data_IF_297368758414
#
_entry.id   IF_297368758414
#
_cell.length_a   1.000
_cell.length_b   1.000
_cell.length_c   1.000
_cell.angle_alpha   90.00
_cell.angle_beta   90.00
_cell.angle_gamma   90.00
#
_symmetry.space_group_name_H-M   'P 1'
#
loop_
_entity.id
_entity.type
_entity.pdbx_description
1 polymer ?
#
# COMPACT_ATOMS: atom_id res chain seq x y z
N UNK A 1 -13.01 15.28 -15.26
CA UNK A 1 -13.94 15.97 -14.26
C UNK A 1 -12.39 16.78 -13.51
N UNK A 2 -13.09 18.04 -12.72
CA UNK A 2 -11.78 19.21 -12.34
C UNK A 2 -11.73 18.62 -11.11
N UNK A 3 -10.68 18.55 -10.08
CA UNK A 3 -10.74 18.35 -8.60
C UNK A 3 -11.58 18.86 -7.88
N UNK A 4 -12.04 18.64 -7.27
CA UNK A 4 -13.29 19.07 -6.18
C UNK A 4 -12.72 19.28 -4.69
N UNK A 5 -11.04 18.84 -4.26
CA UNK A 5 -10.64 18.84 -3.18
C UNK A 5 -8.79 18.88 -3.05
N UNK A 6 -7.92 19.48 -2.91
CA UNK A 6 -6.68 19.55 -2.73
C UNK A 6 -6.20 19.22 -1.06
N UNK A 7 -5.28 18.00 -1.04
CA UNK A 7 -4.75 17.88 0.03
C UNK A 7 -3.30 18.82 0.02
N UNK A 8 -2.49 19.84 0.97
CA UNK A 8 -1.21 19.86 0.82
C UNK A 8 -0.57 19.64 2.06
N UNK A 9 0.93 19.12 1.53
CA UNK A 9 1.27 19.67 3.50
C UNK A 9 1.90 21.43 4.25
N UNK A 10 1.55 21.53 5.39
CA UNK A 10 1.73 23.29 5.69
C UNK A 10 3.16 22.85 5.74
N UNK A 11 3.76 24.17 5.47
CA UNK A 11 5.11 24.58 5.31
C UNK A 11 6.33 24.10 6.50
N UNK A 12 5.45 24.12 7.43
CA UNK A 12 6.29 23.32 8.95
C UNK A 12 6.05 22.38 8.90
N UNK A 13 6.15 21.40 7.92
CA UNK A 13 6.13 19.88 7.99
C UNK A 13 5.30 19.12 8.60
N UNK A 14 4.56 19.95 9.54
CA UNK A 14 3.72 18.95 11.41
C UNK A 14 2.45 18.62 10.82
N UNK A 15 1.70 19.38 9.87
CA UNK A 15 0.42 19.34 9.16
C UNK A 15 0.16 18.81 7.98
N UNK A 16 -1.16 19.10 7.51
CA UNK A 16 -1.63 19.53 5.87
C UNK A 16 -2.74 20.20 6.48
N UNK A 17 -3.19 20.72 5.25
CA UNK A 17 -3.93 21.26 4.67
C UNK A 17 -4.89 20.92 3.44
N UNK A 18 -6.04 20.55 3.68
CA UNK A 18 -7.49 20.08 3.02
C UNK A 18 -8.28 21.62 2.34
N UNK A 19 -8.16 21.62 1.69
CA UNK A 19 -8.61 22.85 0.86
C UNK A 19 -10.04 22.59 -0.15
N UNK A 20 -11.05 22.90 -0.30
CA UNK A 20 -12.05 22.58 -1.47
C UNK A 20 -11.71 23.98 -1.93
N UNK A 21 -12.42 22.82 -3.41
CA UNK A 21 -11.81 24.17 -4.64
C UNK A 21 -13.14 24.55 -5.00
N UNK A 22 -13.26 25.86 -6.37
CA UNK A 22 -14.43 25.83 -6.78
C UNK A 22 -15.30 24.82 -6.84
N UNK A 23 -14.73 23.64 -7.81
CA UNK A 23 -15.71 22.65 -8.26
C UNK A 23 -16.46 21.88 -7.27
N UNK A 24 -16.16 22.10 -5.82
CA UNK A 24 -16.78 21.40 -4.80
C UNK A 24 -18.37 22.15 -4.42
N UNK A 25 -18.37 23.45 -4.68
CA UNK A 25 -19.55 24.39 -4.65
C UNK A 25 -19.65 24.93 -2.99
N UNK A 26 -18.79 24.82 -1.84
CA UNK A 26 -18.65 25.10 -1.08
C UNK A 26 -16.81 26.03 -0.71
N UNK A 27 -16.75 27.23 -0.26
CA UNK A 27 -15.67 27.60 0.04
C UNK A 27 -14.83 26.85 1.33
N UNK A 28 -13.61 26.94 1.78
CA UNK A 28 -13.01 26.48 2.72
C UNK A 28 -11.83 25.92 2.80
N UNK A 29 -11.15 25.39 4.05
CA UNK A 29 -10.00 25.17 4.15
C UNK A 29 -9.72 24.20 5.75
N UNK A 30 -9.10 23.36 6.01
CA UNK A 30 -9.33 22.91 7.15
C UNK A 30 -7.98 22.23 7.62
N UNK A 31 -7.22 22.52 8.24
CA UNK A 31 -6.08 22.34 8.85
C UNK A 31 -6.26 21.29 9.52
N UNK A 32 -5.22 20.09 9.27
CA UNK A 32 -5.26 18.91 10.12
C UNK A 32 -3.98 18.53 10.58
N UNK A 33 -3.82 18.27 11.45
CA UNK A 33 -2.63 17.75 12.66
C UNK A 33 -2.46 15.86 12.20
N UNK A 34 -0.73 15.42 12.26
CA UNK A 34 -0.98 13.82 11.74
C UNK A 34 -2.21 13.22 12.00
N UNK A 35 -2.49 13.12 13.48
CA UNK A 35 -3.75 12.07 13.83
C UNK A 35 -4.78 12.02 12.93
N UNK A 36 -5.27 13.64 13.05
CA UNK A 36 -6.44 14.03 12.11
C UNK A 36 -6.76 13.46 10.68
N UNK A 37 -5.21 13.71 10.10
CA UNK A 37 -5.10 13.22 8.66
C UNK A 37 -4.81 11.59 8.77
N UNK A 38 -4.51 10.91 9.95
CA UNK A 38 -4.74 9.35 9.54
C UNK A 38 -5.74 8.96 9.78
N UNK A 39 -6.74 10.16 11.10
CA UNK A 39 -8.20 9.43 11.03
C UNK A 39 -9.12 9.85 9.62
N UNK A 40 -8.79 11.30 8.75
CA UNK A 40 -9.22 11.07 7.77
C UNK A 40 -9.02 9.76 6.46
N UNK A 41 -7.94 9.93 6.76
CA UNK A 41 -7.37 8.74 5.76
C UNK A 41 -8.12 7.46 5.72
N UNK A 42 -8.26 6.33 7.75
CA UNK A 42 -8.81 5.66 7.40
C UNK A 42 -10.61 5.57 7.31
N UNK A 43 -10.92 6.89 7.50
CA UNK A 43 -12.48 6.80 7.24
C UNK A 43 -12.98 6.97 5.42
N UNK A 44 -11.90 7.51 4.95
CA UNK A 44 -12.15 7.38 3.25
C UNK A 44 -11.79 6.15 3.24
N UNK A 45 -10.70 5.67 3.27
CA UNK A 45 -10.72 4.39 3.22
C UNK A 45 -11.47 3.27 3.44
N UNK A 46 -12.17 3.04 4.23
CA UNK A 46 -13.75 2.67 4.72
C UNK A 46 -14.55 2.51 3.87
N UNK A 47 -14.98 3.63 3.80
CA UNK A 47 -16.01 4.30 2.33
C UNK A 47 -15.65 4.04 1.11
N UNK A 48 -14.91 4.20 1.06
CA UNK A 48 -14.03 3.69 -0.43
C UNK A 48 -13.93 1.88 -0.34
N UNK A 49 -13.71 1.55 0.41
CA UNK A 49 -13.80 -0.08 0.71
C UNK A 49 -15.30 -0.89 0.34
N UNK A 50 -16.37 0.42 1.13
CA UNK A 50 -17.76 -0.44 0.69
C UNK A 50 -18.41 -0.04 -0.58
N UNK A 51 -18.08 0.88 -1.28
CA UNK A 51 -18.30 1.61 -2.40
C UNK A 51 -17.68 0.59 -3.71
N UNK A 52 -16.45 0.08 -3.71
CA UNK A 52 -15.78 -0.98 -4.31
C UNK A 52 -16.00 -2.19 -4.46
N UNK A 53 -16.42 -2.67 -3.21
CA UNK A 53 -16.44 -4.29 -2.60
C UNK A 53 -17.16 -5.20 -3.41
N UNK A 54 -18.06 -4.74 -4.72
CA UNK A 54 -19.03 -5.45 -5.58
C UNK A 54 -18.19 -5.49 -6.88
N UNK A 55 -16.91 -4.33 -7.02
CA UNK A 55 -16.15 -4.26 -8.35
C UNK A 55 -15.52 -5.28 -7.98
N UNK A 56 -14.97 -5.82 -9.42
CA UNK A 56 -13.68 -6.71 -9.78
C UNK A 56 -12.57 -5.32 -8.97
N UNK A 57 -11.26 -5.94 -8.61
CA UNK A 57 -10.65 -5.43 -8.51
C UNK A 57 -9.32 -4.94 -9.62
N UNK A 58 -9.31 -3.78 -10.09
CA UNK A 58 -8.43 -3.52 -11.03
C UNK A 58 -7.07 -4.25 -11.46
N UNK A 59 -6.78 -4.73 -12.65
CA UNK A 59 -5.62 -5.29 -12.61
C UNK A 59 -4.39 -4.54 -11.77
N UNK A 60 -3.06 -5.31 -11.57
CA UNK A 60 -2.16 -4.50 -11.25
C UNK A 60 -0.93 -4.04 -12.52
N UNK A 61 -0.98 -5.02 -13.23
CA UNK A 61 -0.27 -4.75 -14.35
C UNK A 61 -0.01 -3.16 -15.03
N UNK A 62 1.47 -2.97 -15.12
CA UNK A 62 1.39 -1.77 -15.56
C UNK A 62 1.16 -0.21 -14.46
N UNK A 63 0.47 -0.41 -13.66
CA UNK A 63 0.19 0.47 -12.30
C UNK A 63 1.99 0.92 -11.27
N UNK A 64 1.60 2.20 -11.56
CA UNK A 64 2.57 2.63 -10.54
C UNK A 64 2.27 2.51 -9.05
N UNK A 65 3.80 2.38 -8.46
CA UNK A 65 3.23 2.02 -6.66
C UNK A 65 4.54 2.25 -6.54
N UNK A 66 4.45 3.33 -4.89
CA UNK A 66 5.61 3.34 -4.46
C UNK A 66 5.86 2.24 -3.22
N UNK A 67 7.04 2.08 -3.73
CA UNK A 67 7.78 0.95 -2.61
C UNK A 67 8.16 1.27 -1.12
N UNK A 68 8.23 0.74 -0.46
CA UNK A 68 8.15 0.71 1.09
C UNK A 68 9.09 -0.07 1.13
N UNK A 69 10.52 1.05 1.84
CA UNK A 69 11.35 0.47 1.99
C UNK A 69 11.69 0.09 3.85
N UNK A 70 11.87 -0.55 4.34
CA UNK A 70 12.12 -1.11 5.78
C UNK A 70 10.94 -0.69 6.70
N UNK A 71 10.17 -1.39 6.37
CA UNK A 71 8.78 -1.55 7.05
C UNK A 71 9.19 -3.00 8.15
N UNK A 72 7.71 -2.43 9.04
CA UNK A 72 7.68 -4.13 10.05
C UNK A 72 6.74 -4.47 9.24
N UNK A 73 6.96 -5.97 9.56
CA UNK A 73 5.75 -7.18 8.07
C UNK A 73 5.92 -8.48 9.30
N UNK A 74 4.45 -9.13 9.29
CA UNK A 74 4.17 -10.31 9.99
C UNK A 74 3.93 -11.08 9.03
N UNK A 75 3.75 -12.23 8.49
CA UNK A 75 3.45 -13.20 7.96
C UNK A 75 2.37 -14.05 9.18
N UNK A 76 1.21 -14.57 9.04
CA UNK A 76 0.19 -15.29 9.77
C UNK A 76 -0.55 -16.26 8.80
N UNK A 77 -0.41 -17.14 9.95
CA UNK A 77 -1.70 -18.40 8.72
C UNK A 77 -2.69 -18.19 9.19
N UNK A 78 -3.72 -17.50 8.27
CA UNK A 78 -5.17 -17.65 7.86
C UNK A 78 -6.17 -19.04 8.05
N UNK A 79 -6.51 -19.06 9.43
CA UNK A 79 -7.65 -20.57 9.31
C UNK A 79 -8.75 -20.31 8.59
N UNK A 80 -9.21 -18.99 8.67
CA UNK A 80 -10.50 -19.10 7.50
C UNK A 80 -10.02 -19.42 6.07
N UNK A 81 -9.35 -19.10 5.34
CA UNK A 81 -8.99 -19.29 4.28
C UNK A 81 -8.13 -20.44 3.84
N UNK A 82 -7.72 -20.77 4.83
CA UNK A 82 -6.22 -22.04 4.42
C UNK A 82 -5.12 -21.60 3.78
N UNK A 83 -5.27 -19.86 4.20
CA UNK A 83 -4.01 -19.64 3.33
C UNK A 83 -3.12 -18.79 4.21
N UNK A 84 -2.25 -17.80 3.64
CA UNK A 84 -1.79 -16.39 4.48
C UNK A 84 -2.02 -15.23 4.77
N UNK A 85 -1.66 -14.66 5.57
CA UNK A 85 -1.62 -13.34 5.43
C UNK A 85 -0.46 -12.88 5.52
N UNK A 86 0.13 -11.67 4.76
CA UNK A 86 1.13 -10.98 5.16
C UNK A 86 0.17 -9.60 5.45
N UNK A 87 0.85 -8.91 6.54
CA UNK A 87 0.28 -7.58 6.96
C UNK A 87 1.92 -6.80 7.29
N UNK A 88 1.50 -5.62 6.92
CA UNK A 88 2.66 -4.69 7.10
C UNK A 88 2.21 -3.31 7.58
N UNK A 89 3.46 -2.28 8.32
CA UNK A 89 3.22 -1.24 8.21
C UNK A 89 3.39 -0.26 6.71
N UNK A 90 1.96 0.43 6.10
CA UNK A 90 2.72 1.38 5.15
C UNK A 90 2.70 2.80 5.73
N UNK A 91 3.91 3.49 5.40
CA UNK A 91 3.87 4.74 5.64
C UNK A 91 2.54 5.63 5.56
N UNK A 92 1.89 6.08 4.91
CA UNK A 92 0.53 6.35 4.14
C UNK A 92 -0.89 5.73 4.63
N UNK A 93 -0.68 4.76 5.08
CA UNK A 93 -2.14 3.92 5.02
C UNK A 93 -2.48 2.97 6.57
N UNK A 94 -0.89 3.14 6.79
CA UNK A 94 -1.24 2.49 8.66
C UNK A 94 -0.98 1.08 8.16
N UNK A 95 -1.84 -0.08 9.45
CA UNK A 95 -1.42 -0.72 8.81
C UNK A 95 -2.19 -1.80 7.78
N UNK A 96 -1.37 -2.20 6.67
CA UNK A 96 -2.32 -3.10 5.89
C UNK A 96 -1.85 -4.47 6.05
N UNK A 97 -2.94 -5.37 5.04
CA UNK A 97 -2.68 -6.65 5.34
C UNK A 97 -3.47 -7.38 3.85
N UNK A 98 -2.79 -8.23 3.18
CA UNK A 98 -3.53 -9.32 1.94
C UNK A 98 -3.56 -10.52 2.58
N UNK A 99 -4.37 -11.31 1.99
CA UNK A 99 -4.48 -12.49 2.68
C UNK A 99 -4.25 -13.54 1.26
N UNK A 100 -3.43 -14.31 1.34
CA UNK A 100 -3.04 -15.24 -0.24
C UNK A 100 -3.81 -16.45 0.45
N UNK A 101 -4.59 -17.21 -0.71
CA UNK A 101 -5.39 -17.98 -1.20
C UNK A 101 -4.07 -19.12 -1.06
N UNK A 102 -4.37 -20.42 -1.14
CA UNK A 102 -3.63 -21.47 -1.06
C UNK A 102 -2.93 -20.94 -2.62
N UNK A 103 -3.40 -21.33 -3.69
CA UNK A 103 -2.61 -21.21 -4.90
C UNK A 103 -2.06 -19.92 -5.45
N UNK A 104 -2.28 -18.98 -4.72
CA UNK A 104 -1.26 -17.24 -4.52
C UNK A 104 -0.24 -18.02 -3.51
N UNK A 105 -0.28 -18.61 -2.73
CA UNK A 105 1.01 -18.61 -1.86
C UNK A 105 1.71 -19.85 -2.84
N UNK A 106 1.53 -20.95 -3.37
CA UNK A 106 2.60 -21.31 -4.25
C UNK A 106 2.90 -20.13 -4.97
N UNK A 107 2.13 -19.43 -6.05
CA UNK A 107 2.68 -18.69 -6.68
C UNK A 107 4.08 -17.60 -5.88
N UNK A 108 3.43 -17.56 -4.94
CA UNK A 108 4.99 -16.59 -3.87
C UNK A 108 5.64 -17.22 -3.99
N UNK A 109 6.07 -18.35 -3.18
CA UNK A 109 6.88 -19.34 -3.31
C UNK A 109 7.99 -19.83 -4.30
N UNK A 110 7.15 -20.19 -5.63
CA UNK A 110 7.93 -19.88 -6.60
C UNK A 110 8.79 -18.75 -7.33
N UNK A 111 7.95 -17.74 -6.82
CA UNK A 111 8.93 -16.36 -7.54
C UNK A 111 9.91 -16.03 -6.14
N UNK A 112 9.41 -16.53 -5.08
CA UNK A 112 10.64 -16.17 -4.22
C UNK A 112 12.06 -16.90 -4.03
N UNK A 113 11.17 -18.23 -4.43
CA UNK A 113 12.70 -19.57 -5.00
C UNK A 113 13.73 -18.95 -5.74
N UNK A 114 12.91 -18.63 -6.80
CA UNK A 114 13.32 -17.53 -8.32
C UNK A 114 14.39 -16.62 -8.01
N UNK A 115 13.83 -15.55 -7.38
CA UNK A 115 14.75 -15.00 -6.39
C UNK A 115 16.20 -15.09 -5.84
N UNK A 116 15.98 -16.02 -5.19
CA UNK A 116 16.86 -16.64 -4.22
C UNK A 116 17.62 -16.76 -5.09
N UNK A 117 17.73 -18.08 -6.40
CA UNK A 117 18.74 -18.14 -6.84
C UNK A 117 19.21 -17.20 -8.26
N UNK A 118 18.84 -16.22 -7.70
CA UNK A 118 19.61 -15.11 -9.28
C UNK A 118 20.36 -14.23 -7.66
N UNK A 119 20.35 -14.56 -6.53
CA UNK A 119 20.93 -13.72 -5.42
C UNK A 119 22.39 -14.48 -5.00
N UNK A 120 21.84 -15.82 -4.91
CA UNK A 120 23.02 -16.72 -4.60
C UNK A 120 24.01 -16.99 -6.00
N UNK A 121 23.21 -16.38 -6.96
CA UNK A 121 24.88 -16.93 -8.45
C UNK A 121 25.57 -15.51 -8.18
N UNK A 122 25.44 -15.02 -7.69
CA UNK A 122 26.46 -13.38 -7.41
C UNK A 122 26.92 -13.47 -6.30
N UNK A 123 28.45 -13.88 -5.88
CA UNK A 123 29.38 -13.15 -5.90
C UNK A 123 30.61 -13.97 -6.02
N UNK A 124 30.13 -15.49 -6.49
CA UNK A 124 32.04 -16.27 -6.23
C UNK A 124 32.48 -17.09 -7.73
N UNK A 125 31.13 -16.75 -8.37
CA UNK A 125 31.05 -18.07 -9.12
C UNK A 125 32.12 -17.98 -10.49
N UNK A 126 32.67 -16.41 -10.41
CA UNK A 126 33.23 -15.70 -11.57
C UNK A 126 35.18 -16.08 -11.25
N UNK A 127 35.12 -16.71 -9.93
CA UNK A 127 36.50 -16.70 -9.62
C UNK A 127 37.34 -17.57 -10.06
N UNK A 128 36.45 -18.29 -10.96
CA UNK A 128 37.53 -19.59 -10.93
C UNK A 128 37.30 -19.78 -12.62
N UNK A 129 38.87 -19.73 -13.36
CA UNK A 129 39.19 -19.41 -14.87
C UNK A 129 39.27 -21.20 -14.72
N UNK A 130 38.73 -21.67 -16.01
CA UNK A 130 38.40 -22.87 -16.48
C UNK A 130 39.72 -24.01 -16.64
#
# INVERSE_FOLDING_TARGET
>A
MSPRMQVSLNDDGTGATLRFLEGSGIDGSINLNADQLSQLIASLGRVRQALVEKQTPPPIEGVQFTSVYRTNWALQIDTLTEGSTLAFQHPAYGPVGVVFAPPDVETLLKGLQRHRAIVHSTPDAARKPS
#
